data_IF_473305003284
#
_entry.id   IF_473305003284
#
_cell.length_a   1.000
_cell.length_b   1.000
_cell.length_c   1.000
_cell.angle_alpha   90.00
_cell.angle_beta   90.00
_cell.angle_gamma   90.00
#
_symmetry.space_group_name_H-M   'P 1'
#
loop_
_entity.id
_entity.type
_entity.pdbx_description
1 polymer ?
#
# COMPACT_ATOMS: atom_id res chain seq x y z
N UNK A 1 -13.70 11.65 -11.88
CA UNK A 1 -12.45 9.88 -11.41
C UNK A 1 -11.46 10.41 -10.12
N UNK A 2 -10.73 11.45 -9.95
CA UNK A 2 -10.25 11.13 -8.92
C UNK A 2 -11.09 11.70 -7.33
N UNK A 3 -12.03 12.44 -8.00
CA UNK A 3 -13.47 12.31 -6.63
C UNK A 3 -13.23 10.94 -5.89
N UNK A 4 -13.80 9.94 -6.97
CA UNK A 4 -14.61 8.92 -7.01
C UNK A 4 -13.83 7.63 -6.26
N UNK A 5 -12.42 8.15 -6.04
CA UNK A 5 -11.16 7.13 -5.03
C UNK A 5 -11.32 8.30 -3.49
N UNK A 6 -11.56 9.17 -3.44
CA UNK A 6 -11.82 10.38 -1.90
C UNK A 6 -12.82 9.81 -1.18
N UNK A 7 -13.94 9.30 -1.97
CA UNK A 7 -14.96 8.64 -1.42
C UNK A 7 -14.68 7.13 -0.93
N UNK A 8 -14.79 6.62 -1.75
CA UNK A 8 -14.07 4.88 -1.50
C UNK A 8 -13.01 4.94 -0.67
N UNK A 9 -12.20 5.87 -0.49
CA UNK A 9 -10.95 5.65 -0.13
C UNK A 9 -11.68 6.20 2.07
N UNK A 10 -12.04 6.65 1.72
CA UNK A 10 -13.07 7.50 3.23
C UNK A 10 -13.89 6.05 3.79
N UNK A 11 -14.98 5.94 2.93
CA UNK A 11 -15.89 4.85 3.30
C UNK A 11 -15.13 3.31 3.52
N UNK A 12 -14.14 2.92 2.69
CA UNK A 12 -13.19 2.40 3.54
C UNK A 12 -12.70 2.28 4.72
N UNK A 13 -12.00 3.67 5.10
CA UNK A 13 -11.64 3.50 6.00
C UNK A 13 -12.29 4.06 7.26
N UNK A 14 -13.62 4.21 6.75
CA UNK A 14 -15.10 4.31 8.21
C UNK A 14 -15.46 2.88 8.58
N UNK A 15 -15.02 1.93 8.03
CA UNK A 15 -15.56 0.38 8.50
C UNK A 15 -14.53 -0.28 9.21
N UNK A 16 -13.08 0.15 8.93
CA UNK A 16 -11.97 -0.62 9.52
C UNK A 16 -11.39 0.23 10.74
N UNK A 17 -11.47 -1.23 11.79
CA UNK A 17 -10.86 -0.81 13.18
C UNK A 17 -9.99 -0.20 13.63
N UNK A 18 -9.56 0.52 14.30
CA UNK A 18 -8.42 1.21 15.13
C UNK A 18 -7.18 0.82 14.58
N UNK A 19 -7.15 -0.81 15.22
CA UNK A 19 -5.95 -1.48 15.06
C UNK A 19 -5.60 -1.83 13.38
N UNK A 20 -6.56 -2.23 12.86
CA UNK A 20 -6.46 -2.80 11.15
C UNK A 20 -5.81 -1.26 10.23
N UNK A 21 -6.55 -0.03 10.85
CA UNK A 21 -6.46 1.17 10.27
C UNK A 21 -4.57 1.56 10.67
N UNK A 22 -4.66 1.67 12.10
CA UNK A 22 -3.15 1.58 12.18
C UNK A 22 -2.05 0.52 11.03
N UNK A 23 -2.57 -0.41 11.47
CA UNK A 23 -1.54 -1.49 10.56
C UNK A 23 -1.51 -1.44 9.35
N UNK A 24 -2.95 -1.12 8.51
CA UNK A 24 -3.09 -0.67 7.02
C UNK A 24 -2.00 0.85 6.90
N UNK A 25 -1.76 1.33 7.88
CA UNK A 25 -0.90 2.95 7.77
C UNK A 25 0.33 2.89 7.54
N UNK A 26 0.53 1.78 8.52
CA UNK A 26 2.40 1.39 8.28
C UNK A 26 2.77 0.23 7.20
N UNK A 27 2.09 -0.11 6.92
CA UNK A 27 1.92 -1.24 5.62
C UNK A 27 1.92 -0.18 4.34
N UNK A 28 1.56 0.55 4.33
CA UNK A 28 0.65 1.54 2.76
C UNK A 28 1.87 2.78 3.31
N UNK A 29 2.70 3.20 4.14
CA UNK A 29 4.19 3.61 4.30
C UNK A 29 5.12 3.13 3.72
N UNK A 30 5.03 1.25 4.02
CA UNK A 30 6.46 1.04 3.70
C UNK A 30 6.05 0.76 2.25
N UNK A 31 5.23 0.45 1.79
CA UNK A 31 4.45 0.46 0.39
C UNK A 31 5.19 1.63 -0.39
N UNK A 32 4.81 2.91 0.30
CA UNK A 32 5.02 4.59 -0.80
C UNK A 32 6.80 4.52 -0.48
N UNK A 33 7.45 3.44 0.38
CA UNK A 33 9.13 3.78 0.30
C UNK A 33 9.20 3.04 -1.01
N UNK A 34 8.82 1.93 -0.59
CA UNK A 34 9.28 0.74 -1.68
C UNK A 34 8.82 1.43 -3.42
N UNK A 35 7.89 2.00 -3.64
CA UNK A 35 7.38 2.56 -4.55
C UNK A 35 8.34 3.70 -4.89
N UNK A 36 8.64 4.30 -4.24
CA UNK A 36 9.79 5.67 -4.68
C UNK A 36 10.71 5.07 -5.04
N UNK A 37 11.38 4.05 -4.31
CA UNK A 37 13.25 3.66 -4.21
C UNK A 37 12.64 2.52 -5.83
N UNK A 38 11.47 1.98 -6.08
CA UNK A 38 11.71 1.07 -7.25
C UNK A 38 10.63 2.11 -8.72
N UNK A 39 10.62 2.86 -8.52
CA UNK A 39 9.80 4.28 -9.38
C UNK A 39 10.98 4.74 -10.81
N UNK A 40 12.07 4.64 -10.22
CA UNK A 40 13.07 5.17 -11.22
C UNK A 40 14.31 4.02 -11.09
N UNK A 41 14.34 2.73 -10.81
CA UNK A 41 15.35 1.90 -11.05
C UNK A 41 14.76 0.60 -11.71
N UNK A 42 15.11 0.57 -13.21
CA UNK A 42 15.26 -0.38 -14.33
C UNK A 42 16.92 -0.88 -13.70
N UNK A 43 17.28 -1.46 -12.53
CA UNK A 43 18.44 -2.03 -12.67
C UNK A 43 18.95 -3.53 -13.38
N UNK A 44 19.67 -3.17 -13.79
CA UNK A 44 20.80 -4.35 -15.14
C UNK A 44 21.71 -4.53 -13.72
N UNK A 45 21.93 -6.01 -13.80
CA UNK A 45 22.17 -6.68 -12.75
C UNK A 45 23.51 -7.43 -14.00
N UNK A 46 24.25 -6.57 -14.05
CA UNK A 46 25.19 -7.79 -14.73
C UNK A 46 26.00 -8.35 -14.41
N UNK A 47 25.93 -8.30 -12.41
CA UNK A 47 27.01 -8.62 -12.10
C UNK A 47 26.71 -10.80 -11.67
N UNK A 48 26.04 -10.97 -12.72
CA UNK A 48 25.25 -12.38 -12.54
C UNK A 48 25.53 -13.39 -14.10
N UNK A 49 26.70 -12.98 -14.92
CA UNK A 49 26.91 -12.87 -15.91
C UNK A 49 27.64 -14.52 -16.31
N UNK A 50 27.99 -15.10 -15.09
CA UNK A 50 28.08 -16.12 -15.47
C UNK A 50 27.27 -17.50 -14.62
N UNK A 51 26.11 -17.46 -13.77
CA UNK A 51 25.12 -17.87 -13.31
C UNK A 51 23.93 -18.40 -15.04
N UNK A 52 24.07 -17.73 -16.03
CA UNK A 52 22.51 -17.52 -16.99
C UNK A 52 22.41 -19.27 -17.46
N UNK A 53 23.39 -20.36 -17.47
CA UNK A 53 22.79 -21.56 -17.78
C UNK A 53 21.69 -22.13 -16.76
N UNK A 54 21.46 -22.32 -15.47
CA UNK A 54 20.19 -22.64 -14.66
C UNK A 54 19.31 -21.68 -13.84
N UNK A 55 18.19 -20.91 -14.03
CA UNK A 55 17.55 -20.85 -13.27
C UNK A 55 16.38 -19.81 -13.34
N UNK A 56 15.14 -20.89 -13.13
CA UNK A 56 14.05 -20.14 -12.69
C UNK A 56 13.89 -18.81 -12.31
N UNK A 57 13.11 -18.10 -13.18
CA UNK A 57 12.37 -16.86 -12.82
C UNK A 57 12.11 -16.55 -11.33
N UNK A 58 12.45 -15.93 -10.19
CA UNK A 58 12.64 -16.22 -9.22
C UNK A 58 11.19 -15.12 -8.75
N UNK A 59 10.32 -15.32 -8.97
CA UNK A 59 8.80 -14.77 -8.43
C UNK A 59 8.30 -14.46 -6.86
N UNK A 60 8.92 -13.09 -6.35
CA UNK A 60 8.64 -12.84 -5.13
C UNK A 60 7.24 -12.15 -5.21
N UNK A 61 5.96 -12.82 -4.66
CA UNK A 61 4.85 -11.86 -4.23
C UNK A 61 4.46 -11.81 -2.88
N UNK A 62 4.02 -10.42 -2.42
CA UNK A 62 4.18 -10.36 -1.21
C UNK A 62 2.44 -9.70 -1.24
N UNK A 63 1.23 -10.36 -0.76
CA UNK A 63 0.15 -9.80 -0.88
C UNK A 63 -0.66 -9.30 0.60
N UNK A 64 -1.33 -8.41 0.64
CA UNK A 64 -1.48 -7.65 1.63
C UNK A 64 -3.28 -8.39 1.61
N UNK A 65 -3.73 -7.99 2.49
CA UNK A 65 -5.42 -8.38 2.30
C UNK A 65 -5.92 -7.71 3.47
N UNK A 66 -6.88 -6.77 3.16
CA UNK A 66 -7.51 -6.52 4.85
C UNK A 66 -8.82 -6.01 4.19
N UNK A 67 -9.77 -6.27 4.86
CA UNK A 67 -11.34 -6.65 5.14
C UNK A 67 -11.70 -5.63 5.98
N UNK A 68 -12.60 -5.34 6.10
CA UNK A 68 -13.71 -3.92 6.46
C UNK A 68 -15.13 -4.51 7.38
N UNK A 69 -15.19 -4.12 8.18
CA UNK A 69 -16.67 -4.33 8.56
C UNK A 69 -17.62 -4.52 7.70
N UNK A 70 -17.78 -4.23 6.72
CA UNK A 70 -18.94 -3.87 5.54
C UNK A 70 -18.88 -5.04 4.29
N UNK A 71 -17.72 -5.22 4.60
CA UNK A 71 -17.52 -6.84 4.14
C UNK A 71 -16.72 -6.44 2.22
N UNK A 72 -15.82 -5.03 2.81
CA UNK A 72 -15.25 -4.37 1.93
C UNK A 72 -13.53 -4.96 1.99
N UNK A 73 -13.36 -5.71 0.88
CA UNK A 73 -11.81 -6.29 0.72
C UNK A 73 -10.70 -5.22 -0.11
N UNK A 74 -9.71 -5.20 0.21
CA UNK A 74 -8.78 -4.54 -0.25
C UNK A 74 -7.40 -5.70 -0.06
N UNK A 75 -7.38 -5.69 -1.68
CA UNK A 75 -6.27 -6.31 -1.97
C UNK A 75 -4.81 -5.33 -2.34
N UNK A 76 -3.66 -5.61 -1.77
CA UNK A 76 -2.41 -5.05 -2.50
C UNK A 76 -1.55 -6.42 -3.13
N UNK A 77 -1.06 -6.72 -4.02
CA UNK A 77 -0.16 -7.51 -4.80
C UNK A 77 0.84 -6.63 -5.24
N UNK A 78 1.95 -7.30 -4.24
CA UNK A 78 3.81 -6.52 -4.53
C UNK A 78 3.68 -7.98 -5.27
N UNK A 79 4.23 -7.46 -6.42
CA UNK A 79 5.08 -8.19 -7.43
C UNK A 79 6.49 -7.69 -7.87
N UNK A 80 7.55 -8.57 -7.41
CA UNK A 80 9.03 -8.87 -7.83
C UNK A 80 9.45 -9.44 -9.04
N UNK A 81 9.54 -9.33 -10.05
CA UNK A 81 9.79 -10.44 -11.46
C UNK A 81 11.39 -10.37 -11.74
N UNK A 82 11.98 -10.96 -11.49
CA UNK A 82 13.31 -10.90 -11.87
C UNK A 82 13.72 -11.99 -13.00
N UNK A 83 13.77 -11.01 -14.44
CA UNK A 83 14.08 -11.53 -15.60
C UNK A 83 15.00 -11.70 -16.07
N UNK A 84 16.19 -12.93 -16.36
CA UNK A 84 17.61 -12.93 -16.59
C UNK A 84 18.45 -11.36 -16.06
N UNK A 85 18.15 -10.57 -16.14
CA UNK A 85 19.02 -9.46 -15.65
C UNK A 85 18.18 -8.11 -15.56
N UNK A 86 16.70 -8.23 -15.70
CA UNK A 86 15.94 -6.98 -15.63
C UNK A 86 14.99 -6.96 -14.00
N UNK A 87 15.18 -6.38 -12.80
CA UNK A 87 13.94 -6.54 -11.36
C UNK A 87 12.89 -5.59 -12.02
N UNK A 88 11.49 -6.15 -12.09
CA UNK A 88 10.66 -5.50 -12.62
C UNK A 88 10.06 -5.76 -11.42
N UNK A 89 9.31 -4.60 -10.70
CA UNK A 89 8.49 -4.05 -9.43
C UNK A 89 7.35 -3.58 -9.50
N UNK A 90 6.46 -4.19 -9.65
CA UNK A 90 4.53 -3.86 -10.08
C UNK A 90 4.12 -4.31 -8.90
N UNK A 91 3.12 -3.00 -8.77
CA UNK A 91 2.02 -3.12 -7.43
C UNK A 91 1.02 -3.34 -8.32
N UNK A 92 -0.44 -4.30 -7.76
CA UNK A 92 -1.37 -3.93 -8.30
C UNK A 92 -2.61 -4.26 -6.93
N UNK A 93 -3.62 -3.06 -6.85
CA UNK A 93 -4.20 -2.81 -6.13
C UNK A 93 -5.87 -3.27 -6.93
N UNK A 94 -6.39 -3.94 -5.94
CA UNK A 94 -7.73 -4.54 -6.20
C UNK A 94 -8.72 -3.84 -5.02
N UNK A 95 -9.47 -3.50 -5.33
CA UNK A 95 -10.69 -3.42 -4.28
C UNK A 95 -12.11 -3.97 -4.74
N UNK A 96 -12.82 -4.52 -3.90
CA UNK A 96 -13.82 -5.38 -3.94
C UNK A 96 -13.83 -6.69 -5.33
N UNK A 97 -12.63 -7.07 -5.82
CA UNK A 97 -12.31 -7.43 -7.07
C UNK A 97 -12.29 -6.51 -8.29
N UNK A 98 -12.46 -5.49 -8.01
CA UNK A 98 -12.05 -4.81 -9.27
C UNK A 98 -10.67 -3.70 -9.08
N UNK A 99 -9.75 -3.68 -10.28
CA UNK A 99 -8.53 -3.27 -10.62
C UNK A 99 -8.33 -1.73 -10.10
N UNK A 100 -7.27 -1.28 -9.06
CA UNK A 100 -7.61 0.45 -8.97
C UNK A 100 -5.93 0.73 -9.29
N UNK A 101 -6.14 2.08 -9.90
CA UNK A 101 -4.82 2.41 -9.79
C UNK A 101 -4.24 2.87 -8.75
N UNK A 102 -2.83 2.70 -8.73
CA UNK A 102 -2.00 3.21 -7.43
C UNK A 102 -2.38 4.45 -6.66
N UNK A 103 -2.83 5.58 -7.48
CA UNK A 103 -3.38 6.65 -7.13
C UNK A 103 -4.58 6.39 -6.31
N UNK A 104 -5.40 5.27 -6.06
CA UNK A 104 -6.00 5.15 -5.10
C UNK A 104 -5.51 5.25 -3.55
N UNK A 105 -4.41 3.99 -3.59
CA UNK A 105 -3.34 3.67 -2.05
C UNK A 105 -2.66 5.28 -1.75
N UNK A 106 -2.71 6.14 -2.59
CA UNK A 106 -2.16 7.53 -2.22
C UNK A 106 -3.31 8.38 -1.49
N UNK A 107 -4.23 8.03 -2.49
CA UNK A 107 -5.58 9.00 -1.81
C UNK A 107 -5.60 8.68 -0.03
N UNK A 108 -5.94 7.15 0.05
CA UNK A 108 -5.91 6.28 1.40
C UNK A 108 -4.56 7.22 2.31
N UNK A 109 -3.37 6.71 2.05
CA UNK A 109 -2.88 7.38 2.18
C UNK A 109 -2.43 8.75 3.08
N UNK A 110 -2.71 9.41 1.88
CA UNK A 110 -3.90 10.80 2.31
C UNK A 110 -4.59 11.25 3.42
N UNK A 111 -5.79 10.07 3.37
CA UNK A 111 -6.69 10.04 4.37
C UNK A 111 -6.58 9.90 6.04
N UNK A 112 -5.64 9.46 5.66
CA UNK A 112 -4.84 8.61 7.20
C UNK A 112 -3.99 9.69 7.69
N UNK A 113 -3.27 10.44 7.03
CA UNK A 113 -2.11 11.19 7.56
C UNK A 113 -3.21 12.92 7.90
N UNK A 114 -4.49 12.72 7.37
CA UNK A 114 -4.75 14.02 7.68
C UNK A 114 -5.56 13.18 9.42
N UNK A 115 -5.26 13.67 10.78
CA UNK A 115 -5.58 13.34 11.34
C UNK A 115 -6.92 14.06 11.56
N UNK A 116 -8.13 12.94 11.64
CA UNK A 116 -9.13 12.86 12.58
C UNK A 116 -8.51 13.67 13.67
N UNK A 117 -8.76 15.33 14.05
CA UNK A 117 -8.88 15.81 15.06
C UNK A 117 -9.76 15.42 16.24
N UNK A 118 -9.03 14.52 17.08
CA UNK A 118 -9.62 14.22 18.38
C UNK A 118 -9.99 15.30 18.82
N UNK A 119 -11.56 15.90 19.04
CA UNK A 119 -11.23 16.46 20.40
C UNK A 119 -10.78 16.46 21.20
N UNK A 120 -10.01 17.76 21.02
CA UNK A 120 -9.34 18.14 22.15
C UNK A 120 -10.21 18.21 23.64
N UNK A 121 -9.61 16.71 24.15
CA UNK A 121 -9.75 16.70 25.80
C UNK A 121 -9.11 17.92 26.26
N UNK A 122 -10.09 18.94 26.77
CA UNK A 122 -10.08 20.39 27.54
C UNK A 122 -10.06 19.48 28.78
N UNK A 123 -8.51 19.46 29.48
CA UNK A 123 -8.18 19.72 31.25
C UNK A 123 -8.62 20.86 31.17
N UNK A 124 -9.89 20.62 32.50
CA UNK A 124 -9.82 21.76 33.18
C UNK A 124 -8.98 21.65 34.57
N UNK A 125 -8.06 22.56 34.42
CA UNK A 125 -7.34 23.06 35.67
C UNK A 125 -8.53 22.60 37.20
N UNK A 126 -8.17 21.87 37.97
CA UNK A 126 -8.67 21.92 39.43
C UNK A 126 -7.97 23.33 39.93
N UNK A 127 -8.06 24.53 40.13
CA UNK A 127 -7.88 24.92 41.34
C UNK A 127 -8.02 24.80 42.63
N UNK A 128 -7.03 24.60 43.29
CA UNK A 128 -6.96 24.64 44.92
C UNK A 128 -6.39 25.88 45.34
#
# INVERSE_FOLDING_TARGET
>A
MTSDYDSLAQDFLTGLAPEERTKLYNDLLALEVVHKLNQHSTYYTFKNLKRAVHRHSERRKRTFRYMNSFNNELIIHQIHEQYFFKNKYCIHVYFNSQEYNYLFIERLLSKLKTPVSAPMRTFQEITV
#
